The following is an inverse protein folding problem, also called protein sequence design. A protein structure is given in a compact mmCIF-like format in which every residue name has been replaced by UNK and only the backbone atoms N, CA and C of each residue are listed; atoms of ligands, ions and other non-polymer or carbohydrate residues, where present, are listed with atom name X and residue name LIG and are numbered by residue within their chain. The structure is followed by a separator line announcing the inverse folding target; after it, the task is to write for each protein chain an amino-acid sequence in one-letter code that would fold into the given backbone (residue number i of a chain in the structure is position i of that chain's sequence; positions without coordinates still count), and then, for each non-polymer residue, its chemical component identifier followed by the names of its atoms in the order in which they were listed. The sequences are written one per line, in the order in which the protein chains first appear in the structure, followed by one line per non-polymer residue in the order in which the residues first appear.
data_IF_968212466563
#
_entry.id   IF_968212466563
#
_cell.length_a   1.000
_cell.length_b   1.000
_cell.length_c   1.000
_cell.angle_alpha   90.00
_cell.angle_beta   90.00
_cell.angle_gamma   90.00
#
_symmetry.space_group_name_H-M   'P 1'
#
loop_
_entity.id
_entity.type
_entity.pdbx_description
1 polymer ?
#
# COMPACT_ATOMS: atom_id res chain seq x y z
N UNK A 1 -8.23 5.26 -3.70
CA UNK A 1 -7.97 4.34 -2.74
C UNK A 1 -8.61 3.10 -3.07
N UNK A 2 -7.75 1.98 -3.17
CA UNK A 2 -8.48 0.53 -3.66
C UNK A 2 -8.01 -0.34 -2.72
N UNK A 3 -8.47 -0.71 -2.10
CA UNK A 3 -8.44 -1.92 -1.07
C UNK A 3 -8.02 -3.53 -2.57
N UNK A 4 -6.94 -3.99 -2.47
CA UNK A 4 -6.54 -5.02 -3.09
C UNK A 4 -5.97 -6.42 -2.04
N UNK A 5 -6.34 -7.31 -2.68
CA UNK A 5 -5.96 -8.59 -2.06
C UNK A 5 -4.86 -9.13 -3.33
N UNK A 6 -3.40 -9.20 -2.56
CA UNK A 6 -2.21 -9.71 -3.19
C UNK A 6 -2.32 -11.32 -2.60
N UNK A 7 -2.49 -12.81 -3.72
CA UNK A 7 -2.41 -13.68 -3.50
C UNK A 7 -0.94 -14.31 -3.56
N UNK A 8 -0.28 -15.08 -2.06
CA UNK A 8 1.36 -15.61 -2.40
C UNK A 8 0.51 -17.33 -2.15
N UNK A 9 1.41 -18.26 -2.17
CA UNK A 9 1.12 -19.51 -2.28
C UNK A 9 0.98 -20.22 -0.82
N UNK A 10 1.20 -19.27 0.19
CA UNK A 10 0.86 -19.45 1.43
C UNK A 10 -0.18 -18.64 2.06
N UNK A 11 -0.60 -17.80 1.53
CA UNK A 11 -1.90 -16.90 2.43
C UNK A 11 -2.15 -15.26 1.29
N UNK A 12 -3.13 -14.69 1.54
CA UNK A 12 -3.16 -13.79 1.17
C UNK A 12 -3.32 -12.13 1.77
N UNK A 13 -2.53 -11.72 1.14
CA UNK A 13 -2.33 -10.17 2.06
C UNK A 13 -3.11 -9.31 1.53
N UNK A 14 -3.62 -8.21 3.06
CA UNK A 14 -4.93 -7.20 2.17
C UNK A 14 -3.38 -5.83 1.89
N UNK A 15 -3.63 -5.29 1.20
CA UNK A 15 -3.20 -4.49 0.77
C UNK A 15 -4.00 -3.18 0.05
N UNK A 16 -3.35 -1.92 -0.22
CA UNK A 16 -4.10 -0.74 -0.62
C UNK A 16 -3.74 0.14 -1.49
N UNK A 17 -4.34 0.21 -2.52
CA UNK A 17 -3.64 1.14 -3.67
C UNK A 17 -4.13 2.48 -3.67
N UNK A 18 -2.99 3.25 -3.89
CA UNK A 18 -3.57 4.53 -4.05
C UNK A 18 -3.04 5.10 -5.39
N UNK A 19 -3.65 5.27 -6.70
CA UNK A 19 -3.29 5.26 -7.65
C UNK A 19 -3.14 6.74 -8.04
N UNK A 20 -2.02 7.29 -8.69
CA UNK A 20 -1.83 8.87 -8.83
C UNK A 20 -2.65 8.75 -10.84
N UNK A 21 -2.97 10.11 -10.92
CA UNK A 21 -3.37 10.50 -12.21
C UNK A 21 -2.67 10.07 -13.18
N UNK A 22 -1.42 10.38 -13.33
CA UNK A 22 -0.30 10.05 -14.01
C UNK A 22 0.60 9.75 -13.20
N UNK A 23 1.19 8.23 -13.10
CA UNK A 23 2.20 7.79 -12.63
C UNK A 23 3.49 7.65 -13.23
N UNK A 24 4.59 7.96 -13.13
CA UNK A 24 5.79 8.40 -13.90
C UNK A 24 6.60 7.08 -12.28
N UNK A 25 5.89 6.42 -11.51
CA UNK A 25 6.52 5.78 -10.69
C UNK A 25 5.82 4.74 -9.54
N UNK A 26 6.30 3.47 -9.47
CA UNK A 26 5.45 2.58 -8.18
C UNK A 26 6.16 2.36 -7.16
N UNK A 27 5.79 2.91 -5.87
CA UNK A 27 6.59 2.74 -4.36
C UNK A 27 5.26 1.12 -3.80
N UNK A 28 6.38 0.48 -3.41
CA UNK A 28 5.91 -0.61 -2.58
C UNK A 28 6.22 0.05 -1.34
N UNK A 29 5.25 0.11 -0.28
CA UNK A 29 5.22 0.71 1.32
C UNK A 29 5.25 -0.31 2.06
N UNK A 30 6.43 -1.10 2.71
CA UNK A 30 6.27 -2.01 3.70
C UNK A 30 6.02 -1.47 4.65
N UNK A 31 4.99 -2.08 5.45
CA UNK A 31 4.58 -1.31 6.76
C UNK A 31 5.32 -1.94 8.11
N UNK A 32 5.93 -0.82 9.15
CA UNK A 32 7.22 -1.65 9.93
C UNK A 32 5.86 -2.37 10.81
N UNK A 33 7.01 -3.36 11.72
CA UNK A 33 6.68 -4.38 12.60
C UNK A 33 5.47 -3.76 13.55
N UNK A 34 4.85 -4.28 14.04
CA UNK A 34 3.26 -4.09 14.83
C UNK A 34 2.86 -2.63 14.58
N UNK A 35 2.92 -2.39 13.48
CA UNK A 35 2.04 -1.01 12.51
C UNK A 35 1.21 -1.40 11.08
N UNK A 36 0.23 -1.13 11.25
CA UNK A 36 -0.97 -1.42 10.29
C UNK A 36 -0.27 -0.30 9.20
N UNK A 37 -0.79 -0.83 7.72
CA UNK A 37 -0.75 0.15 6.74
C UNK A 37 -1.41 1.20 6.99
N UNK A 38 -2.31 1.43 7.34
CA UNK A 38 -3.28 2.42 7.49
C UNK A 38 -2.65 3.53 7.84
N UNK A 39 -1.67 3.38 8.81
CA UNK A 39 -1.09 4.34 9.57
C UNK A 39 -0.28 4.83 8.07
N UNK A 40 0.07 4.63 7.05
CA UNK A 40 1.00 5.37 5.93
C UNK A 40 -0.52 5.96 5.16
N UNK A 41 -1.68 5.64 5.37
CA UNK A 41 -2.30 6.31 4.57
C UNK A 41 -1.97 7.83 4.05
N UNK A 42 -1.80 8.67 5.13
CA UNK A 42 -2.12 10.37 4.40
C UNK A 42 -0.13 10.12 3.64
N UNK A 43 0.51 9.62 4.13
CA UNK A 43 2.05 9.82 3.50
C UNK A 43 1.63 9.09 1.86
N UNK A 44 0.98 8.40 1.36
CA UNK A 44 0.95 7.39 0.65
C UNK A 44 -0.49 8.26 -0.76
N UNK A 45 -1.06 8.85 0.27
CA UNK A 45 -2.07 10.18 -0.26
C UNK A 45 -1.42 11.38 -0.89
N UNK A 46 -0.40 11.62 -0.18
CA UNK A 46 0.65 12.88 -0.39
C UNK A 46 1.01 12.60 -1.57
N UNK A 47 2.00 11.10 -2.17
CA UNK A 47 2.47 10.64 -2.23
C UNK A 47 2.13 10.99 -4.25
N UNK A 48 0.97 10.07 -4.69
CA UNK A 48 0.24 10.31 -5.97
C UNK A 48 -0.16 11.40 -6.06
N UNK A 49 0.02 12.73 -5.62
CA UNK A 49 -0.14 14.08 -5.90
C UNK A 49 1.10 14.46 -6.50
N UNK A 50 2.44 13.95 -6.33
CA UNK A 50 3.52 14.31 -7.01
C UNK A 50 3.86 12.74 -8.09
N UNK A 51 2.76 12.01 -8.71
CA UNK A 51 3.07 11.38 -9.30
C UNK A 51 3.28 10.04 -9.47
N UNK A 52 3.64 9.42 -8.12
CA UNK A 52 3.52 8.17 -7.38
C UNK A 52 2.62 7.66 -7.38
N UNK A 53 2.10 6.51 -7.91
CA UNK A 53 1.44 5.13 -7.37
C UNK A 53 1.76 4.79 -5.99
N UNK A 54 1.39 4.41 -5.36
CA UNK A 54 1.57 3.43 -3.76
C UNK A 54 0.84 2.20 -3.35
N UNK A 55 1.26 1.52 -3.04
CA UNK A 55 0.97 0.17 -2.73
C UNK A 55 1.35 0.19 -1.21
N UNK A 56 0.69 -0.40 -0.08
CA UNK A 56 1.00 -0.39 0.87
C UNK A 56 0.03 -1.99 1.62
N UNK A 57 0.88 -2.47 2.44
CA UNK A 57 0.13 -4.01 2.74
C UNK A 57 0.52 -4.20 4.39
N UNK A 58 -0.16 -5.10 4.70
CA UNK A 58 -0.39 -5.65 5.58
C UNK A 58 1.11 -7.13 6.38
N UNK A 59 1.75 -6.95 6.86
CA UNK A 59 2.57 -8.08 6.66
C UNK A 59 1.32 -9.46 7.18
N UNK A 60 1.57 -10.59 7.31
CA UNK A 60 1.05 -11.91 7.86
C UNK A 60 0.41 -11.83 9.21
N UNK A 61 -0.69 -11.95 9.50
CA UNK A 61 -1.10 -11.63 11.27
C UNK A 61 -1.17 -10.63 11.62
N UNK A 62 -0.76 -9.29 11.19
CA UNK A 62 -0.61 -8.00 11.62
C UNK A 62 -2.23 -7.00 10.99
N UNK A 63 -2.55 -7.74 9.92
CA UNK A 63 -4.26 -7.45 9.27
C UNK A 63 -4.94 -8.48 9.42
#
# INVERSE_FOLDING_TARGET
MKEIDITSPSEILSATLYEADKADAVLVLASATGVKQGFYRKFAQFLTEKGITVITFDYCGIG
#
